data_IF_195110958407
#
_entry.id   IF_195110958407
#
_cell.length_a   1.000
_cell.length_b   1.000
_cell.length_c   1.000
_cell.angle_alpha   90.00
_cell.angle_beta   90.00
_cell.angle_gamma   90.00
#
_symmetry.space_group_name_H-M   'P 1'
#
loop_
_entity.id
_entity.type
_entity.pdbx_description
1 polymer ?
#
# COMPACT_ATOMS: atom_id res chain seq x y z
N UNK A 1 -15.27 -21.21 6.40
CA UNK A 1 -14.05 -21.59 6.00
C UNK A 1 -14.65 -21.78 4.48
N UNK A 2 -15.02 -22.54 4.15
CA UNK A 2 -15.58 -23.42 2.67
C UNK A 2 -16.21 -22.28 2.06
N UNK A 3 -17.08 -21.64 2.34
CA UNK A 3 -17.86 -20.66 2.02
C UNK A 3 -17.07 -19.72 1.57
N UNK A 4 -16.20 -18.87 2.35
CA UNK A 4 -15.64 -17.83 2.20
C UNK A 4 -13.97 -18.34 0.63
N UNK A 5 -13.63 -19.22 0.74
CA UNK A 5 -12.95 -20.19 -0.34
C UNK A 5 -13.90 -20.03 -1.89
N UNK A 6 -15.27 -20.43 -1.43
CA UNK A 6 -16.00 -20.31 -2.91
C UNK A 6 -16.60 -19.11 -2.99
N UNK A 7 -16.57 -18.16 -1.87
CA UNK A 7 -17.24 -16.75 -2.42
C UNK A 7 -15.75 -15.70 -3.27
N UNK A 8 -14.15 -16.06 -2.86
CA UNK A 8 -13.07 -15.56 -3.36
C UNK A 8 -13.16 -16.35 -4.76
N UNK A 9 -13.36 -17.76 -5.05
CA UNK A 9 -13.14 -18.42 -6.17
C UNK A 9 -14.52 -17.54 -7.45
N UNK A 10 -15.64 -17.42 -6.67
CA UNK A 10 -16.16 -16.70 -7.64
C UNK A 10 -16.25 -15.24 -7.96
N UNK A 11 -15.29 -15.07 -7.18
CA UNK A 11 -15.07 -13.03 -7.55
C UNK A 11 -13.98 -13.64 -8.55
N UNK A 12 -12.87 -13.90 -8.16
CA UNK A 12 -11.62 -14.45 -9.22
C UNK A 12 -12.17 -14.79 -10.71
N UNK A 13 -13.29 -15.95 -10.80
CA UNK A 13 -13.22 -15.51 -12.04
C UNK A 13 -14.53 -15.36 -12.74
N UNK A 14 -15.21 -14.16 -11.77
CA UNK A 14 -15.99 -13.06 -12.41
C UNK A 14 -14.52 -12.00 -13.50
N UNK A 15 -13.91 -11.40 -12.04
CA UNK A 15 -12.84 -10.15 -12.70
C UNK A 15 -12.42 -10.94 -14.12
N UNK A 16 -11.46 -12.16 -14.26
CA UNK A 16 -11.56 -12.75 -15.40
C UNK A 16 -12.49 -12.83 -16.81
N UNK A 17 -13.06 -13.28 -16.24
CA UNK A 17 -14.13 -13.37 -17.06
C UNK A 17 -14.45 -12.00 -17.82
N UNK A 18 -14.85 -11.08 -16.97
CA UNK A 18 -15.10 -9.26 -17.56
C UNK A 18 -13.45 -8.66 -18.47
N UNK A 19 -12.33 -9.31 -17.69
CA UNK A 19 -11.13 -8.68 -18.33
C UNK A 19 -10.89 -9.45 -20.06
N UNK A 20 -11.10 -10.59 -20.13
CA UNK A 20 -11.38 -11.02 -21.09
C UNK A 20 -12.27 -11.07 -22.14
N UNK A 21 -13.79 -10.34 -21.88
CA UNK A 21 -14.82 -9.92 -22.62
C UNK A 21 -13.88 -8.60 -23.05
N UNK A 22 -14.10 -8.09 -22.23
CA UNK A 22 -13.09 -6.51 -22.68
C UNK A 22 -11.85 -6.44 -23.70
N UNK A 23 -11.37 -7.61 -23.54
CA UNK A 23 -9.83 -7.47 -24.28
C UNK A 23 -10.75 -8.34 -25.69
N UNK A 24 -11.45 -9.02 -25.53
CA UNK A 24 -12.24 -9.38 -27.30
C UNK A 24 -13.13 -8.31 -27.59
N UNK A 25 -13.67 -7.50 -27.07
CA UNK A 25 -14.52 -6.60 -27.43
C UNK A 25 -13.18 -5.24 -28.03
N UNK A 26 -12.40 -5.16 -27.27
CA UNK A 26 -11.54 -3.76 -27.43
C UNK A 26 -10.30 -4.19 -28.72
N UNK A 27 -10.09 -5.80 -28.80
CA UNK A 27 -9.50 -6.23 -29.89
C UNK A 27 -9.40 -5.30 -31.14
N UNK A 28 -8.51 -4.63 -31.95
CA UNK A 28 -8.44 -3.87 -33.10
C UNK A 28 -7.28 -4.63 -34.14
N UNK A 29 -7.60 -4.86 -35.20
CA UNK A 29 -6.76 -5.75 -35.99
C UNK A 29 -5.42 -5.17 -35.92
N UNK A 30 -5.81 -3.28 -36.49
CA UNK A 30 -4.94 -2.86 -37.46
C UNK A 30 -4.00 -2.65 -35.93
N UNK A 31 -2.83 -2.45 -35.74
CA UNK A 31 -1.87 -2.35 -34.76
C UNK A 31 -1.19 -0.93 -35.93
N UNK A 32 -1.40 0.12 -35.05
CA UNK A 32 -0.86 1.42 -35.44
C UNK A 32 0.42 2.01 -34.45
N UNK A 33 1.73 1.56 -35.33
CA UNK A 33 2.88 2.36 -34.24
C UNK A 33 2.68 3.29 -34.03
N UNK A 34 1.98 4.74 -34.63
CA UNK A 34 1.93 6.06 -32.86
C UNK A 34 1.07 5.71 -32.03
N UNK A 35 0.35 4.41 -31.70
CA UNK A 35 -1.02 4.30 -31.21
C UNK A 35 -0.15 3.48 -29.65
N UNK A 36 1.28 2.37 -30.40
CA UNK A 36 2.04 1.59 -29.50
C UNK A 36 3.19 2.58 -29.32
N UNK A 37 3.33 3.66 -29.53
CA UNK A 37 4.40 4.91 -28.95
C UNK A 37 3.89 4.90 -27.14
N UNK A 38 5.14 5.60 -26.64
CA UNK A 38 4.74 6.10 -25.24
C UNK A 38 4.56 7.66 -25.74
N UNK A 39 3.15 7.88 -24.87
CA UNK A 39 2.78 9.44 -25.51
C UNK A 39 3.08 10.17 -24.29
N UNK A 40 3.74 11.93 -25.04
CA UNK A 40 4.72 12.86 -24.56
C UNK A 40 3.70 14.02 -25.19
N UNK A 41 2.93 14.06 -24.75
CA UNK A 41 2.34 15.28 -25.14
C UNK A 41 1.97 15.31 -26.87
N UNK A 42 2.58 14.44 -27.39
CA UNK A 42 2.60 14.14 -29.05
C UNK A 42 3.83 14.27 -29.61
N UNK A 43 4.96 14.41 -28.76
CA UNK A 43 6.07 14.16 -28.72
C UNK A 43 6.97 13.05 -28.62
N UNK A 44 7.85 12.64 -29.54
CA UNK A 44 8.53 11.58 -28.94
C UNK A 44 9.29 11.63 -27.57
N UNK A 45 9.70 10.74 -27.09
CA UNK A 45 10.30 10.57 -25.78
C UNK A 45 11.78 11.49 -25.72
N UNK A 46 12.07 12.37 -24.93
CA UNK A 46 13.67 13.03 -24.97
C UNK A 46 14.23 12.21 -24.49
N UNK A 47 13.55 11.29 -23.57
CA UNK A 47 14.90 10.04 -22.51
C UNK A 47 14.03 9.30 -22.06
N UNK A 48 14.68 8.42 -21.72
CA UNK A 48 13.67 6.87 -20.84
C UNK A 48 13.05 7.29 -19.86
N UNK A 49 12.05 6.51 -19.58
CA UNK A 49 11.30 7.04 -18.37
C UNK A 49 11.68 6.26 -17.26
N UNK A 50 13.08 5.93 -16.77
CA UNK A 50 13.63 5.23 -15.69
C UNK A 50 14.66 6.60 -15.46
N UNK A 51 13.81 7.43 -14.87
CA UNK A 51 14.33 9.13 -14.32
C UNK A 51 14.81 8.43 -12.67
N UNK A 52 16.17 8.63 -12.30
CA UNK A 52 16.41 9.18 -11.20
C UNK A 52 14.82 9.00 -9.65
N UNK A 53 14.95 8.25 -8.68
CA UNK A 53 13.75 8.32 -7.88
C UNK A 53 14.12 8.99 -6.60
N UNK A 54 13.35 9.52 -6.45
CA UNK A 54 13.68 10.85 -5.41
C UNK A 54 13.35 10.01 -3.98
N UNK A 55 15.00 10.07 -3.09
CA UNK A 55 14.90 9.23 -1.81
C UNK A 55 13.88 9.90 -0.99
N UNK A 56 13.36 10.73 -0.91
CA UNK A 56 12.20 11.41 0.13
C UNK A 56 10.75 10.40 0.00
N UNK A 57 10.81 10.07 -1.40
CA UNK A 57 9.46 9.38 -1.68
C UNK A 57 9.68 7.28 -0.74
N UNK A 58 11.17 7.38 -1.22
CA UNK A 58 11.14 5.82 -0.54
C UNK A 58 11.15 5.77 1.03
N UNK A 59 11.58 6.98 1.65
CA UNK A 59 11.89 7.39 2.92
C UNK A 59 10.67 7.14 3.88
N UNK A 60 9.41 7.82 2.94
CA UNK A 60 7.70 7.69 3.16
C UNK A 60 7.29 6.20 3.47
N UNK A 61 7.64 5.20 2.17
CA UNK A 61 7.67 4.27 2.35
C UNK A 61 8.02 3.32 3.23
N UNK A 62 9.26 3.35 3.58
CA UNK A 62 9.99 2.38 4.99
C UNK A 62 9.60 2.74 5.90
N UNK A 63 9.13 3.90 6.45
CA UNK A 63 8.43 4.85 7.61
C UNK A 63 6.59 4.41 7.55
N UNK A 64 5.69 4.29 6.86
CA UNK A 64 4.90 3.54 6.29
C UNK A 64 5.01 1.88 6.97
N UNK A 65 6.24 1.29 6.94
CA UNK A 65 6.17 -0.23 6.32
C UNK A 65 6.54 -0.24 8.29
N UNK A 66 7.16 0.36 8.69
CA UNK A 66 7.22 0.65 10.30
C UNK A 66 6.50 0.66 11.13
N UNK A 67 5.76 1.64 10.73
CA UNK A 67 4.08 2.11 11.23
C UNK A 67 3.42 0.60 11.46
N UNK A 68 3.43 -0.19 9.86
CA UNK A 68 2.40 -0.82 9.77
C UNK A 68 3.01 -2.16 10.68
N UNK A 69 3.80 -3.20 10.76
CA UNK A 69 4.57 -3.53 11.66
C UNK A 69 4.26 -3.35 13.37
N UNK A 70 4.12 -2.27 13.75
CA UNK A 70 3.62 -1.72 15.20
C UNK A 70 2.61 -1.65 14.97
N UNK A 71 1.42 -1.31 14.50
CA UNK A 71 0.16 -1.92 14.23
C UNK A 71 -0.60 -3.35 14.47
N UNK A 72 0.56 -3.99 13.79
CA UNK A 72 0.08 -5.24 13.85
C UNK A 72 0.68 -5.63 15.34
N UNK A 73 1.75 -5.03 15.86
CA UNK A 73 1.59 -5.71 17.35
C UNK A 73 0.85 -5.32 18.18
N UNK A 74 0.04 -3.90 18.08
CA UNK A 74 -0.65 -3.63 18.51
C UNK A 74 -2.37 -4.25 18.50
N UNK A 75 -2.68 -5.15 17.58
CA UNK A 75 -3.78 -6.04 17.16
C UNK A 75 -3.90 -7.06 18.34
N UNK A 76 -3.25 -7.72 18.65
CA UNK A 76 -3.26 -8.91 19.39
C UNK A 76 -3.15 -8.55 21.30
N UNK A 77 -3.26 -7.29 21.63
CA UNK A 77 -3.68 -6.76 22.83
C UNK A 77 -5.22 -6.57 22.85
N UNK A 78 -5.89 -6.67 22.21
CA UNK A 78 -7.35 -6.13 22.09
C UNK A 78 -8.16 -7.43 22.45
N UNK A 79 -7.57 -8.75 21.73
CA UNK A 79 -8.04 -9.79 21.88
C UNK A 79 -7.58 -10.50 23.12
N UNK A 80 -6.49 -9.96 23.83
CA UNK A 80 -6.22 -10.16 25.04
C UNK A 80 -6.63 -9.05 26.67
N UNK A 81 -7.31 -8.65 26.37
CA UNK A 81 -7.96 -7.65 27.04
C UNK A 81 -9.03 -8.47 27.93
N UNK A 82 -9.47 -9.55 27.49
CA UNK A 82 -10.40 -10.72 27.68
C UNK A 82 -9.45 -11.32 29.16
N UNK A 83 -8.22 -11.59 29.36
CA UNK A 83 -7.81 -12.54 29.86
C UNK A 83 -6.94 -11.88 31.14
N UNK A 84 -6.31 -10.90 30.86
CA UNK A 84 -5.40 -9.97 31.74
C UNK A 84 -5.99 -8.93 32.57
N UNK A 85 -5.44 -8.51 33.15
CA UNK A 85 -5.37 -7.85 34.59
C UNK A 85 -5.24 -6.50 33.32
N UNK A 86 -6.54 -5.74 33.57
CA UNK A 86 -6.87 -4.67 33.01
C UNK A 86 -5.74 -3.15 33.27
N UNK A 87 -5.16 -3.27 34.55
CA UNK A 87 -4.04 -2.20 35.03
C UNK A 87 -3.11 -2.73 34.45
N UNK A 88 -2.45 -3.45 34.40
CA UNK A 88 -1.30 -4.12 33.59
C UNK A 88 -1.29 -3.92 32.24
N UNK A 89 -2.68 -3.97 31.22
CA UNK A 89 -2.65 -3.66 29.97
C UNK A 89 -2.87 -2.42 29.30
N UNK A 90 -3.39 -1.28 30.08
CA UNK A 90 -3.60 -0.18 30.01
C UNK A 90 -1.72 0.48 30.23
N UNK A 91 -1.07 0.25 30.87
CA UNK A 91 -0.03 0.49 31.30
C UNK A 91 1.10 0.11 29.96
N UNK A 92 0.86 -1.15 29.62
CA UNK A 92 1.44 -1.50 28.04
C UNK A 92 1.56 -1.12 27.08
N UNK A 93 -0.09 -0.87 27.20
CA UNK A 93 -0.65 0.03 26.09
C UNK A 93 -0.25 1.73 25.97
N UNK A 94 -0.35 2.29 27.23
CA UNK A 94 0.65 4.00 26.89
C UNK A 94 1.45 3.66 27.16
N UNK A 95 2.21 2.87 27.62
CA UNK A 95 4.07 3.27 26.95
C UNK A 95 4.23 2.63 25.79
N UNK A 96 3.58 1.95 25.06
CA UNK A 96 3.49 1.77 23.58
C UNK A 96 3.05 2.78 22.94
N UNK A 97 2.10 3.36 23.04
CA UNK A 97 1.81 4.49 22.11
C UNK A 97 2.64 5.97 22.53
N UNK A 98 3.16 5.87 23.66
CA UNK A 98 4.16 7.29 23.85
C UNK A 98 5.59 6.72 23.17
N UNK A 99 5.99 5.34 22.99
CA UNK A 99 6.94 5.05 21.95
C UNK A 99 6.82 5.55 20.57
N UNK A 100 5.83 5.30 20.20
CA UNK A 100 4.96 5.63 18.96
C UNK A 100 5.00 7.33 18.62
N UNK A 101 4.59 7.65 19.50
CA UNK A 101 4.31 9.42 19.53
C UNK A 101 5.91 9.97 19.06
N UNK A 102 6.76 9.50 20.12
CA UNK A 102 8.43 10.08 20.40
C UNK A 102 8.74 9.86 18.96
N UNK A 103 8.61 8.43 18.56
CA UNK A 103 9.27 7.84 16.64
C UNK A 103 8.93 8.99 15.79
N UNK A 104 7.39 9.47 15.99
CA UNK A 104 6.66 9.76 15.00
C UNK A 104 7.04 11.04 14.87
N UNK A 105 7.59 12.37 16.12
CA UNK A 105 7.97 13.09 16.18
C UNK A 105 9.09 13.50 16.21
N UNK A 106 10.40 12.27 16.31
CA UNK A 106 11.57 12.37 15.71
C UNK A 106 11.71 12.66 14.12
N UNK A 107 10.59 11.43 13.63
CA UNK A 107 10.79 11.44 12.35
C UNK A 107 10.24 13.11 11.54
N UNK A 108 9.24 13.82 12.00
CA UNK A 108 8.61 15.05 11.82
C UNK A 108 9.88 15.94 12.08
N UNK A 109 10.54 16.13 12.87
CA UNK A 109 11.95 17.20 13.06
C UNK A 109 12.72 17.14 12.27
N UNK A 110 13.39 15.96 11.86
CA UNK A 110 14.28 15.53 10.56
C UNK A 110 13.32 15.88 9.37
N UNK A 111 12.11 16.18 8.78
CA UNK A 111 11.12 17.05 7.92
C UNK A 111 11.56 15.70 6.77
N UNK A 112 11.68 14.73 7.02
CA UNK A 112 11.08 13.18 6.73
C UNK A 112 9.77 13.40 5.50
N UNK A 113 8.78 13.76 6.71
CA UNK A 113 7.23 13.81 6.03
C UNK A 113 7.23 14.83 5.49
N UNK A 114 8.14 16.19 4.91
CA UNK A 114 7.94 17.49 4.60
C UNK A 114 7.92 16.93 3.16
N UNK A 115 6.96 16.94 2.27
CA UNK A 115 6.70 16.84 0.78
C UNK A 115 7.31 18.03 0.19
N UNK A 116 7.84 19.11 0.68
CA UNK A 116 7.87 20.62 0.33
C UNK A 116 9.62 20.78 0.63
#
# INVERSE_FOLDING_TARGET
>A
MLNILYYSFLLLTLLFMLTSILYIISYKSIIDREKMSPFECGFDPFESSRIPFSSHFFMIAVIFLIFDIELVIIMPMIVLMTNMKMLYMYMIMYLFLLILLIGLFHEWNNKLLDWL
#
